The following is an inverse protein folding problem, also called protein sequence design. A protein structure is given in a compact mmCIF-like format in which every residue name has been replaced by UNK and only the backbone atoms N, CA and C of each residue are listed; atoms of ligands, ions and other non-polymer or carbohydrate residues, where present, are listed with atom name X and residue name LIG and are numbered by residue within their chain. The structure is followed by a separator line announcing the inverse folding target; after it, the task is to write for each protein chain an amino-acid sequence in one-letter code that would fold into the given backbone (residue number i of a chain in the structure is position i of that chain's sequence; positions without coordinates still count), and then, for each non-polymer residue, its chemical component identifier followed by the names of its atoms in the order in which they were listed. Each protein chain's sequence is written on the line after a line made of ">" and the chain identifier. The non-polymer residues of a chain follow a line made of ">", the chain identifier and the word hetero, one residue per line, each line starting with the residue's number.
data_IF_197601583199
#
_entry.id   IF_197601583199
#
_cell.length_a   1.000
_cell.length_b   1.000
_cell.length_c   1.000
_cell.angle_alpha   90.00
_cell.angle_beta   90.00
_cell.angle_gamma   90.00
#
_symmetry.space_group_name_H-M   'P 1'
#
loop_
_entity.id
_entity.type
_entity.pdbx_description
1 polymer ?
#
# COMPACT_ATOMS: atom_id res chain seq x y z
N UNK A 1 14.12 5.40 23.66
CA UNK A 1 14.55 4.68 22.70
C UNK A 1 13.81 4.23 21.46
N UNK A 2 13.59 5.00 20.58
CA UNK A 2 12.57 4.60 19.52
C UNK A 2 12.61 2.69 19.15
N UNK A 3 11.87 2.10 19.68
CA UNK A 3 11.64 0.88 18.81
C UNK A 3 11.08 0.78 17.62
N UNK A 4 11.72 1.18 16.64
CA UNK A 4 11.08 0.97 15.34
C UNK A 4 10.46 -0.41 15.17
N UNK A 5 9.01 -0.15 15.14
CA UNK A 5 8.40 -1.24 14.96
C UNK A 5 8.78 -2.12 13.56
N UNK A 6 9.21 -3.58 13.42
CA UNK A 6 9.37 -3.81 11.85
C UNK A 6 8.42 -3.74 11.04
N UNK A 7 8.76 -3.03 9.72
CA UNK A 7 7.69 -2.08 8.70
C UNK A 7 6.85 -3.12 8.60
N UNK A 8 5.45 -2.87 8.89
CA UNK A 8 4.30 -3.80 9.11
C UNK A 8 3.98 -3.66 7.58
N UNK A 9 3.23 -4.05 6.32
CA UNK A 9 2.75 -4.00 5.40
C UNK A 9 1.16 -4.59 5.68
N UNK A 10 0.14 -4.00 5.33
CA UNK A 10 -1.49 -4.47 5.02
C UNK A 10 -1.38 -3.68 3.62
N UNK A 11 -1.73 -5.21 3.30
CA UNK A 11 -2.23 -4.98 1.30
C UNK A 11 -4.03 -5.48 1.79
N UNK A 12 -4.26 -4.77 0.56
CA UNK A 12 -5.61 -4.78 0.39
C UNK A 12 -6.09 -5.18 -1.51
N UNK A 13 -7.21 -6.20 -1.37
CA UNK A 13 -7.71 -6.14 -3.29
C UNK A 13 -9.09 -6.48 -2.62
N UNK A 14 -9.90 -6.07 -4.21
CA UNK A 14 -11.31 -6.80 -4.08
C UNK A 14 -11.98 -7.15 -5.01
N UNK A 15 -10.73 -7.49 -6.04
CA UNK A 15 -10.92 -8.32 -7.23
C UNK A 15 -10.17 -9.34 -7.41
N UNK A 16 -10.60 -10.58 -7.98
CA UNK A 16 -9.72 -11.53 -8.32
C UNK A 16 -8.25 -11.38 -9.07
N UNK A 17 -8.01 -10.34 -10.29
CA UNK A 17 -6.76 -10.17 -10.49
C UNK A 17 -5.84 -9.23 -9.51
N UNK A 18 -6.40 -8.63 -8.61
CA UNK A 18 -5.82 -8.36 -7.10
C UNK A 18 -5.33 -9.28 -6.69
N UNK A 19 -6.15 -10.22 -6.39
CA UNK A 19 -5.54 -11.35 -5.83
C UNK A 19 -4.45 -12.05 -6.20
N UNK A 20 -4.50 -12.50 -7.35
CA UNK A 20 -2.94 -12.38 -8.21
C UNK A 20 -1.66 -12.02 -7.97
N UNK A 21 -1.91 -10.33 -8.10
CA UNK A 21 -0.52 -9.69 -8.05
C UNK A 21 -0.65 -9.85 -6.22
N UNK A 22 -1.54 -10.07 -5.20
CA UNK A 22 -1.41 -9.82 -4.32
C UNK A 22 -0.65 -11.13 -3.96
N UNK A 23 -1.17 -12.39 -4.12
CA UNK A 23 -0.25 -13.44 -3.78
C UNK A 23 1.64 -13.45 -4.38
N UNK A 24 1.71 -12.93 -5.66
CA UNK A 24 2.92 -12.80 -5.81
C UNK A 24 3.66 -11.63 -5.36
N UNK A 25 2.88 -10.42 -4.73
CA UNK A 25 3.49 -9.98 -3.52
C UNK A 25 4.08 -10.93 -2.57
N UNK A 26 2.95 -11.41 -1.73
CA UNK A 26 2.96 -12.13 -0.41
C UNK A 26 4.24 -13.43 -0.57
N UNK A 27 4.69 -13.54 -1.77
CA UNK A 27 5.38 -14.93 -1.85
C UNK A 27 7.15 -14.03 -1.66
N UNK A 28 7.27 -13.22 -1.44
CA UNK A 28 8.36 -12.25 -1.27
C UNK A 28 8.15 -11.47 -0.53
N UNK A 29 7.61 -11.12 0.05
CA UNK A 29 7.24 -9.96 1.06
C UNK A 29 6.30 -10.40 2.35
N UNK A 30 6.98 -10.05 3.58
CA UNK A 30 5.76 -10.34 4.73
C UNK A 30 4.89 -9.56 5.11
N UNK A 31 3.14 -9.56 4.34
CA UNK A 31 2.76 -8.71 3.79
C UNK A 31 0.95 -9.26 4.53
N UNK A 32 0.92 -8.91 5.70
CA UNK A 32 -1.16 -9.51 5.51
C UNK A 32 -1.93 -9.10 4.42
N UNK A 33 -2.40 -9.68 4.04
CA UNK A 33 -3.42 -9.52 2.49
C UNK A 33 -4.53 -9.48 3.37
N UNK A 34 -5.64 -8.64 3.18
CA UNK A 34 -6.92 -8.46 3.27
C UNK A 34 -7.63 -8.74 2.09
N UNK A 35 -8.97 -8.65 2.26
CA UNK A 35 -10.14 -9.03 1.03
C UNK A 35 -11.31 -9.24 1.45
N UNK A 36 -12.61 -9.29 0.57
CA UNK A 36 -13.75 -9.63 1.21
C UNK A 36 -13.68 -11.32 0.88
N UNK A 37 -14.82 -11.62 1.67
CA UNK A 37 -15.00 -13.42 1.69
C UNK A 37 -15.24 -13.71 1.08
N UNK A 38 -15.66 -13.36 -0.62
CA UNK A 38 -15.93 -13.35 -1.55
C UNK A 38 -14.80 -14.56 -2.36
N UNK A 39 -13.86 -13.58 -1.97
CA UNK A 39 -12.05 -13.78 -2.36
C UNK A 39 -11.28 -14.57 -1.47
N UNK A 40 -11.31 -14.89 -0.43
CA UNK A 40 -11.08 -15.81 0.43
C UNK A 40 -10.18 -17.01 0.33
N UNK A 41 -8.88 -16.91 0.25
CA UNK A 41 -7.87 -17.92 0.21
C UNK A 41 -6.84 -18.27 1.48
N UNK A 42 -6.26 -19.41 1.43
CA UNK A 42 -5.81 -19.67 2.50
C UNK A 42 -4.41 -18.20 2.57
N UNK A 43 -4.52 -18.23 3.61
CA UNK A 43 -3.02 -16.96 4.32
C UNK A 43 -4.01 -15.72 3.90
N UNK A 44 -4.49 -15.40 3.52
CA UNK A 44 -5.46 -13.73 3.23
C UNK A 44 -6.44 -13.82 4.59
N UNK A 45 -6.57 -12.54 4.96
CA UNK A 45 -7.72 -12.38 6.22
C UNK A 45 -8.78 -11.47 5.34
N UNK A 46 -9.87 -11.77 6.02
CA UNK A 46 -11.21 -11.05 5.46
C UNK A 46 -11.07 -9.83 6.29
N UNK A 47 -11.88 -8.69 5.42
CA UNK A 47 -12.17 -7.47 5.68
C UNK A 47 -13.40 -6.78 6.88
N UNK A 48 -12.94 -7.59 8.13
CA UNK A 48 -14.08 -8.12 9.27
C UNK A 48 -14.76 -6.49 9.51
N UNK A 49 -15.85 -6.20 9.25
CA UNK A 49 -16.70 -5.60 9.17
C UNK A 49 -16.75 -4.24 8.33
N UNK A 50 -16.44 -5.11 7.48
CA UNK A 50 -16.23 -4.12 6.06
C UNK A 50 -15.16 -3.82 5.83
N UNK A 51 -14.60 -3.14 4.24
CA UNK A 51 -13.76 -2.52 3.92
C UNK A 51 -13.25 -1.66 4.60
N UNK A 52 -13.65 -0.38 4.79
CA UNK A 52 -13.39 0.69 5.17
C UNK A 52 -12.71 0.97 7.00
N UNK A 53 -13.66 -0.09 7.53
CA UNK A 53 -13.12 -0.28 9.01
C UNK A 53 -12.12 -1.11 9.17
N UNK A 54 -11.93 -2.21 8.21
CA UNK A 54 -10.53 -2.94 8.25
C UNK A 54 -9.66 -1.69 8.11
N UNK A 55 -9.51 -1.22 7.08
CA UNK A 55 -8.76 -0.32 6.50
C UNK A 55 -8.49 1.09 7.88
N UNK A 56 -9.07 1.48 8.55
CA UNK A 56 -9.23 2.36 9.51
C UNK A 56 -7.97 1.59 10.77
N UNK A 57 -8.77 0.18 10.91
CA UNK A 57 -7.76 -0.88 11.81
C UNK A 57 -5.88 -0.92 11.76
N UNK A 58 -6.36 -0.98 10.19
CA UNK A 58 -4.97 -0.91 9.70
C UNK A 58 -4.24 0.06 9.69
N UNK A 59 -4.80 1.09 9.75
CA UNK A 59 -4.20 2.77 9.44
C UNK A 59 -3.41 2.85 10.92
N UNK A 60 -3.87 2.33 11.61
CA UNK A 60 -3.14 2.48 13.34
C UNK A 60 -1.90 1.74 13.74
N UNK A 61 -2.25 0.24 12.81
CA UNK A 61 -1.05 -0.85 13.74
C UNK A 61 -0.13 -1.30 12.09
N UNK A 62 -0.43 -0.68 11.09
CA UNK A 62 0.47 -0.60 9.77
C UNK A 62 1.82 0.60 9.46
N UNK A 63 2.78 0.12 8.90
CA UNK A 63 3.38 1.36 9.00
C UNK A 63 3.07 1.38 7.74
N UNK A 64 2.76 0.57 6.51
CA UNK A 64 2.34 1.09 5.29
C UNK A 64 1.40 -0.10 4.35
N UNK A 65 0.23 0.95 4.18
CA UNK A 65 -1.11 0.79 3.08
C UNK A 65 -0.87 0.31 1.87
N UNK A 66 -1.00 -1.19 1.34
CA UNK A 66 -0.99 -1.00 -0.35
C UNK A 66 -2.46 -1.42 -0.51
N UNK A 67 -2.75 -0.78 -1.74
CA UNK A 67 -4.53 -1.03 -1.94
C UNK A 67 -4.16 -1.06 -3.74
N UNK A 68 -4.50 -2.59 -4.00
CA UNK A 68 -4.82 -3.14 -5.30
C UNK A 68 -6.09 -2.91 -5.70
N UNK A 69 -6.15 -1.87 -6.56
CA UNK A 69 -7.68 -1.41 -7.10
C UNK A 69 -7.52 0.04 -7.71
N UNK A 70 -8.53 0.42 -7.97
CA UNK A 70 -8.63 1.73 -7.99
C UNK A 70 -8.33 3.25 -6.69
N UNK A 71 -7.84 4.25 -6.93
CA UNK A 71 -6.87 5.23 -6.38
C UNK A 71 -8.10 5.88 -5.55
N UNK A 72 -9.45 6.00 -6.16
CA UNK A 72 -10.73 6.60 -5.67
C UNK A 72 -11.03 5.61 -4.51
N UNK A 73 -11.28 4.09 -4.69
CA UNK A 73 -11.06 3.61 -3.19
C UNK A 73 -10.99 3.61 -2.25
N UNK A 74 -9.36 3.61 -2.50
CA UNK A 74 -8.25 3.99 -1.48
C UNK A 74 -8.91 5.21 -1.02
N UNK A 75 -8.33 6.50 -1.68
CA UNK A 75 -8.78 7.27 -0.98
C UNK A 75 -10.39 7.76 0.48
N UNK A 76 -11.25 7.16 -0.49
CA UNK A 76 -12.63 7.13 0.46
C UNK A 76 -12.48 6.12 1.24
N UNK A 77 -12.10 5.10 1.52
CA UNK A 77 -11.13 4.16 2.86
C UNK A 77 -10.57 5.50 3.93
N UNK A 78 -9.34 6.20 3.01
CA UNK A 78 -8.33 7.10 3.96
C UNK A 78 -9.04 7.98 4.59
N UNK A 79 -10.21 8.89 4.07
CA UNK A 79 -11.24 9.93 4.35
C UNK A 79 -11.50 10.25 5.73
N UNK A 80 -11.45 9.49 6.55
CA UNK A 80 -12.04 9.46 7.33
C UNK A 80 -10.98 9.14 8.40
N UNK A 81 -9.65 9.36 8.06
CA UNK A 81 -8.56 8.84 9.17
C UNK A 81 -7.62 9.92 9.20
N UNK A 82 -7.94 11.15 8.60
CA UNK A 82 -6.71 11.85 8.28
C UNK A 82 -6.62 12.71 9.30
N UNK A 83 -6.94 12.65 10.64
CA UNK A 83 -7.02 13.61 11.48
C UNK A 83 -5.70 13.76 12.63
N UNK A 84 -4.98 12.89 12.40
CA UNK A 84 -4.02 12.45 13.13
C UNK A 84 -2.13 13.05 12.47
N UNK A 85 -1.76 13.43 13.05
CA UNK A 85 -0.22 14.07 12.41
C UNK A 85 0.99 13.34 12.57
N UNK A 86 0.74 12.88 13.46
CA UNK A 86 1.89 12.46 13.85
C UNK A 86 2.87 11.01 13.96
N UNK A 87 1.81 10.20 13.20
CA UNK A 87 1.96 8.91 12.84
C UNK A 87 1.44 8.29 11.50
N UNK A 88 1.16 8.85 10.27
CA UNK A 88 0.75 8.42 9.20
C UNK A 88 1.61 7.00 8.43
N UNK A 89 0.97 5.99 8.34
CA UNK A 89 1.35 5.13 7.52
C UNK A 89 1.56 5.60 6.04
N UNK A 90 2.98 5.01 5.42
CA UNK A 90 2.95 4.96 4.06
C UNK A 90 1.79 4.68 3.18
N UNK A 91 1.21 4.96 2.52
CA UNK A 91 0.00 4.70 1.49
C UNK A 91 0.68 4.10 -0.04
N UNK A 92 0.37 3.20 -0.60
CA UNK A 92 0.49 2.72 -2.27
C UNK A 92 -0.53 2.11 -2.49
N UNK A 93 -0.93 2.64 -3.83
CA UNK A 93 -1.46 2.09 -4.64
C UNK A 93 -1.42 1.51 -5.88
N UNK A 94 -1.42 0.08 -6.19
CA UNK A 94 -1.11 -0.62 -7.46
C UNK A 94 -2.22 -0.95 -8.25
N UNK A 95 -2.66 -0.66 -9.54
CA UNK A 95 -3.59 -0.63 -10.32
C UNK A 95 -4.08 -1.89 -10.86
N UNK A 96 -4.84 -2.24 -11.16
CA UNK A 96 -5.65 -3.86 -10.81
C UNK A 96 -4.77 -4.58 -12.25
N UNK A 97 -4.32 -3.81 -13.59
CA UNK A 97 -2.85 -4.42 -14.12
C UNK A 97 -1.82 -4.63 -14.11
N UNK A 98 -1.70 -4.18 -12.71
CA UNK A 98 -0.01 -4.34 -12.27
C UNK A 98 0.91 -3.53 -12.85
N UNK A 99 0.20 -2.37 -13.73
CA UNK A 99 1.42 -1.77 -14.63
C UNK A 99 1.56 -0.21 -14.07
N UNK A 100 1.56 0.36 -13.03
CA UNK A 100 1.36 1.02 -12.20
C UNK A 100 1.87 0.69 -10.53
N UNK A 101 2.80 1.48 -9.84
CA UNK A 101 2.74 1.16 -8.40
C UNK A 101 2.98 2.97 -7.74
N UNK A 102 2.22 3.58 -7.30
CA UNK A 102 1.42 5.19 -6.94
C UNK A 102 1.85 5.54 -5.68
N UNK A 103 2.91 6.32 -5.22
CA UNK A 103 2.63 6.46 -3.64
C UNK A 103 1.53 7.87 -3.68
N UNK A 104 0.70 7.18 -2.78
CA UNK A 104 -0.40 9.03 -2.51
C UNK A 104 -0.30 8.87 -1.20
N UNK A 105 0.53 8.35 -0.43
CA UNK A 105 0.74 9.43 0.99
C UNK A 105 2.11 8.62 1.41
N UNK A 106 3.29 9.60 1.61
CA UNK A 106 4.70 9.71 2.08
C UNK A 106 4.61 9.87 4.03
N UNK A 107 4.98 8.62 4.43
CA UNK A 107 4.81 8.80 5.57
C UNK A 107 6.79 9.29 6.08
N UNK A 108 6.45 10.28 7.47
CA UNK A 108 7.43 11.40 8.27
C UNK A 108 8.95 10.95 8.08
N UNK A 109 8.84 9.56 7.97
CA UNK A 109 9.68 9.17 8.43
C UNK A 109 10.52 7.93 7.16
N UNK A 110 10.10 8.79 5.63
CA UNK A 110 9.89 8.28 4.24
C UNK A 110 11.41 6.89 3.45
N UNK A 111 11.68 5.48 3.88
CA UNK A 111 11.85 4.60 2.91
C UNK A 111 10.92 4.74 1.36
N UNK A 112 10.03 5.19 2.00
CA UNK A 112 8.65 4.87 1.10
C UNK A 112 9.35 4.90 -0.47
N UNK A 113 10.39 5.32 -1.48
CA UNK A 113 10.86 5.25 -2.45
C UNK A 113 11.81 3.93 -2.78
N UNK A 114 11.80 3.23 -1.59
CA UNK A 114 13.14 2.14 -1.67
C UNK A 114 12.07 1.14 -1.62
N UNK A 115 10.81 1.23 -1.10
CA UNK A 115 9.92 0.52 -1.32
C UNK A 115 8.87 0.34 -2.33
N UNK A 116 8.69 1.40 -2.88
CA UNK A 116 8.13 2.12 -4.60
C UNK A 116 8.79 1.25 -5.77
N UNK A 117 10.19 1.12 -5.38
CA UNK A 117 10.81 0.65 -6.25
C UNK A 117 11.20 -0.99 -6.42
N UNK A 118 11.10 -1.37 -5.06
CA UNK A 118 11.02 -2.93 -4.81
C UNK A 118 9.57 -3.05 -5.33
N UNK A 119 8.84 -2.68 -4.96
CA UNK A 119 7.20 -2.99 -5.19
C UNK A 119 7.23 -3.58 -6.84
N UNK A 120 7.30 -2.05 -7.56
CA UNK A 120 7.74 -2.16 -8.98
C UNK A 120 8.53 -3.01 -9.70
N UNK A 121 9.73 -3.44 -8.93
CA UNK A 121 10.32 -4.44 -9.33
C UNK A 121 10.27 -5.73 -9.27
N UNK A 122 9.23 -6.17 -8.51
CA UNK A 122 8.53 -7.24 -8.05
C UNK A 122 7.71 -8.03 -9.38
N UNK A 123 7.19 -6.60 -9.85
CA UNK A 123 5.60 -6.65 -10.98
C UNK A 123 6.66 -6.35 -12.03
N UNK A 124 7.34 -5.59 -12.48
CA UNK A 124 7.66 -5.45 -13.84
C UNK A 124 7.13 -4.21 -14.12
N UNK A 125 6.28 -3.53 -12.94
CA UNK A 125 5.53 -2.23 -12.81
C UNK A 125 6.47 -0.87 -13.47
N UNK A 126 5.74 0.34 -13.47
CA UNK A 126 6.55 1.83 -14.27
C UNK A 126 5.95 2.17 -11.73
N UNK A 127 6.77 2.88 -11.81
CA UNK A 127 6.63 3.46 -9.94
C UNK A 127 6.28 5.01 -10.93
N UNK A 128 5.39 5.72 -9.90
CA UNK A 128 4.74 6.90 -9.98
C UNK A 128 5.25 7.64 -8.93
N UNK A 129 5.95 8.43 -8.66
CA UNK A 129 6.21 9.39 -7.56
C UNK A 129 5.69 10.74 -7.65
N UNK A 130 4.62 11.00 -6.48
CA UNK A 130 4.11 12.09 -6.64
C UNK A 130 4.78 13.44 -5.89
N UNK A 131 5.53 12.72 -5.10
CA UNK A 131 6.04 13.94 -4.66
C UNK A 131 7.52 14.85 -5.68
N UNK A 132 7.80 16.02 -5.24
CA UNK A 132 8.64 16.92 -5.53
C UNK A 132 10.05 16.57 -4.73
N UNK A 133 11.28 16.08 -5.54
CA UNK A 133 12.21 15.55 -4.95
C UNK A 133 13.53 16.64 -4.11
N UNK A 134 13.21 16.94 -3.08
CA UNK A 134 14.38 17.58 -2.11
C UNK A 134 15.76 17.73 -2.38
N UNK A 135 16.21 17.06 -3.16
CA UNK A 135 17.52 16.60 -3.72
C UNK A 135 17.62 16.79 -5.17
N UNK A 136 18.23 16.88 -5.94
CA UNK A 136 18.55 16.71 -7.35
C UNK A 136 18.98 15.31 -8.15
N UNK A 137 18.32 14.29 -7.09
CA UNK A 137 18.86 12.91 -7.10
C UNK A 137 17.39 12.84 -8.46
N UNK A 138 18.43 11.98 -9.56
CA UNK A 138 17.78 11.55 -10.59
C UNK A 138 16.69 10.24 -10.01
N UNK A 139 15.54 11.23 -9.66
CA UNK A 139 14.54 9.42 -9.29
C UNK A 139 14.17 8.57 -11.29
N UNK A 140 13.98 7.32 -11.25
CA UNK A 140 13.43 6.49 -12.76
C UNK A 140 11.95 6.15 -12.45
N UNK A 141 11.30 7.54 -12.45
CA UNK A 141 9.77 7.10 -12.74
C UNK A 141 9.01 7.93 -13.02
N UNK A 142 7.76 8.19 -13.49
CA UNK A 142 6.46 9.04 -14.00
C UNK A 142 7.00 10.22 -12.15
N UNK A 143 6.91 11.37 -12.78
CA UNK A 143 6.82 12.46 -11.76
C UNK A 143 5.17 12.95 -12.66
N UNK A 144 4.18 12.52 -11.35
CA UNK A 144 2.90 13.09 -11.46
C UNK A 144 2.85 14.23 -10.34
#
# INVERSE_FOLDING_TARGET
>A
MSIVKPESIALFFLTPRGGQLAKQLAETLPITCFTCENLLEDGFLPCNCGFVQTVREAYTNYSVLIFIGSTDIAIQALSSQVNNKFSTPAVVVIDECGQYVINLIFSHTSRANALIYYLASILGAEQVITNVPENNERQTGVLV
#
